data_IF_628310737644
#
_entry.id   IF_628310737644
#
_cell.length_a   1.000
_cell.length_b   1.000
_cell.length_c   1.000
_cell.angle_alpha   90.00
_cell.angle_beta   90.00
_cell.angle_gamma   90.00
#
_symmetry.space_group_name_H-M   'P 1'
#
loop_
_entity.id
_entity.type
_entity.pdbx_description
1 polymer ?
#
# COMPACT_ATOMS: atom_id res chain seq x y z
N UNK A 1 -12.22 0.85 4.60
CA UNK A 1 -11.33 0.43 5.18
C UNK A 1 -10.81 -1.05 5.02
N UNK A 2 -11.44 -1.77 4.85
CA UNK A 2 -11.08 -3.26 4.35
C UNK A 2 -10.20 -3.57 2.46
N UNK A 3 -10.79 -2.58 1.78
CA UNK A 3 -10.41 -2.48 0.38
C UNK A 3 -8.60 -1.55 0.65
N UNK A 4 -8.46 -1.35 1.00
CA UNK A 4 -7.28 -0.52 1.38
C UNK A 4 -6.11 -1.30 2.04
N UNK A 5 -6.53 -1.94 2.98
CA UNK A 5 -5.49 -2.95 4.16
C UNK A 5 -5.28 -4.42 3.02
N UNK A 6 -6.52 -4.45 1.63
CA UNK A 6 -6.21 -5.87 1.33
C UNK A 6 -5.08 -5.03 -0.37
N UNK A 7 -4.93 -3.30 -0.36
CA UNK A 7 -3.95 -3.14 -1.40
C UNK A 7 -2.32 -3.14 -0.49
N UNK A 8 -2.25 -2.86 1.17
CA UNK A 8 -1.15 -2.75 1.70
C UNK A 8 -0.58 -3.88 1.54
N UNK A 9 -1.52 -5.29 1.89
CA UNK A 9 -1.11 -6.41 2.09
C UNK A 9 -0.78 -7.06 1.02
N UNK A 10 -1.47 -7.08 -0.24
CA UNK A 10 -1.02 -7.57 -1.77
C UNK A 10 0.20 -6.47 -1.98
N UNK A 11 0.77 -5.55 -1.69
CA UNK A 11 2.23 -5.31 -2.27
C UNK A 11 3.14 -5.62 -1.46
N UNK A 12 3.20 -6.16 0.13
CA UNK A 12 3.73 -6.91 0.81
C UNK A 12 3.72 -8.42 0.23
N UNK A 13 3.02 -8.57 0.16
CA UNK A 13 3.16 -9.94 -0.72
C UNK A 13 3.54 -10.25 -2.12
N UNK A 14 3.56 -9.43 -3.01
CA UNK A 14 3.70 -9.14 -4.08
C UNK A 14 5.30 -9.41 -3.97
N UNK A 15 5.97 -8.61 -2.89
CA UNK A 15 7.62 -9.08 -3.03
C UNK A 15 8.21 -10.30 -2.60
N UNK A 16 7.16 -10.86 -1.92
CA UNK A 16 7.52 -12.16 -0.90
C UNK A 16 7.19 -13.09 -2.55
N UNK A 17 6.24 -13.14 -2.95
CA UNK A 17 5.34 -14.16 -4.23
C UNK A 17 6.73 -14.27 -5.42
N UNK A 18 7.19 -13.08 -5.61
CA UNK A 18 7.81 -12.41 -6.94
C UNK A 18 9.59 -13.42 -6.93
N UNK A 19 9.96 -13.90 -5.31
CA UNK A 19 10.91 -14.86 -5.56
C UNK A 19 10.77 -16.52 -5.75
N UNK A 20 9.06 -17.15 -5.54
CA UNK A 20 8.81 -18.37 -5.41
C UNK A 20 7.60 -18.30 -7.15
N UNK A 21 7.00 -17.67 -7.70
CA UNK A 21 6.10 -17.98 -8.42
C UNK A 21 6.19 -17.82 -9.82
N UNK A 22 8.45 -17.79 -10.01
CA UNK A 22 8.66 -17.59 -11.64
C UNK A 22 8.45 -19.03 -12.20
N UNK A 23 7.94 -19.96 -11.69
CA UNK A 23 8.02 -21.15 -12.39
C UNK A 23 6.14 -21.99 -12.74
N UNK A 24 5.66 -21.64 -12.21
CA UNK A 24 3.97 -21.99 -12.06
C UNK A 24 2.85 -21.91 -12.45
N UNK A 25 2.79 -20.60 -12.93
CA UNK A 25 1.66 -20.43 -13.62
C UNK A 25 1.51 -19.20 -14.70
N UNK A 26 1.10 -19.87 -16.01
CA UNK A 26 1.05 -18.85 -16.96
C UNK A 26 -0.44 -18.40 -17.60
N UNK A 27 -1.65 -18.64 -16.70
CA UNK A 27 -2.85 -18.27 -16.84
C UNK A 27 -3.02 -17.13 -15.84
N UNK A 28 -3.45 -15.92 -16.98
CA UNK A 28 -4.19 -14.88 -15.76
C UNK A 28 -5.50 -15.36 -15.32
N UNK A 29 -5.38 -15.07 -14.18
CA UNK A 29 -6.93 -15.18 -13.46
C UNK A 29 -8.00 -14.28 -13.73
N UNK A 30 -9.29 -14.29 -13.59
CA UNK A 30 -10.31 -13.56 -13.65
C UNK A 30 -10.73 -12.64 -12.42
N UNK A 31 -10.20 -13.12 -11.29
CA UNK A 31 -10.24 -12.28 -10.17
C UNK A 31 -8.58 -13.17 -9.29
N UNK A 32 -8.57 -12.17 -7.96
CA UNK A 32 -7.58 -12.54 -7.22
C UNK A 32 -7.73 -13.77 -6.41
N UNK A 33 -9.14 -13.86 -5.84
CA UNK A 33 -9.60 -15.11 -5.44
C UNK A 33 -9.63 -16.40 -5.88
N UNK A 34 -9.89 -15.97 -7.27
CA UNK A 34 -9.65 -17.50 -8.17
C UNK A 34 -8.15 -17.65 -8.48
N UNK A 35 -6.86 -17.36 -8.84
CA UNK A 35 -6.03 -16.66 -8.76
C UNK A 35 -5.47 -17.69 -7.05
N UNK A 36 -5.82 -17.10 -6.28
CA UNK A 36 -5.48 -17.56 -4.83
C UNK A 36 -5.88 -18.91 -4.46
N UNK A 37 -7.30 -19.54 -5.22
CA UNK A 37 -7.40 -20.38 -5.00
C UNK A 37 -6.71 -21.62 -5.89
N UNK A 38 -6.45 -21.43 -6.62
CA UNK A 38 -6.18 -22.15 -8.25
C UNK A 38 -4.43 -22.26 -7.51
N UNK A 39 -3.97 -21.48 -7.28
CA UNK A 39 -2.61 -21.62 -7.05
C UNK A 39 -2.47 -22.71 -5.21
N UNK A 40 -3.15 -22.76 -4.38
CA UNK A 40 -3.44 -23.49 -3.16
C UNK A 40 -3.49 -24.92 -3.48
N UNK A 41 -4.83 -24.75 -5.06
CA UNK A 41 -4.96 -25.68 -5.32
C UNK A 41 -3.76 -26.78 -6.10
N UNK A 42 -3.22 -26.06 -6.46
CA UNK A 42 -2.10 -27.07 -7.40
C UNK A 42 -1.02 -27.19 -6.73
N UNK A 43 -1.00 -26.44 -5.67
CA UNK A 43 0.30 -26.71 -4.47
C UNK A 43 0.11 -27.92 -3.57
N UNK A 44 -1.23 -27.48 -3.33
CA UNK A 44 -1.88 -28.49 -1.91
C UNK A 44 -2.56 -29.68 -2.57
N UNK A 45 -3.33 -29.71 -3.77
CA UNK A 45 -4.35 -30.69 -3.96
C UNK A 45 -5.56 -30.66 -2.95
N UNK A 46 -6.07 -29.56 -3.05
CA UNK A 46 -7.23 -29.19 -1.93
C UNK A 46 -7.52 -27.52 -2.72
N UNK A 47 -9.06 -27.78 -2.77
CA UNK A 47 -9.84 -26.58 -3.26
C UNK A 47 -9.85 -25.63 -1.98
N UNK A 48 -9.87 -24.64 -1.84
CA UNK A 48 -10.06 -23.55 -0.21
C UNK A 48 -11.49 -22.44 -1.06
N UNK A 49 -12.15 -22.96 0.28
CA UNK A 49 -13.66 -21.62 0.19
C UNK A 49 -13.46 -20.73 1.13
N UNK A 50 -12.15 -20.42 1.22
CA UNK A 50 -11.46 -19.28 2.39
C UNK A 50 -11.61 -17.80 2.34
N UNK A 51 -12.22 -16.93 2.81
CA UNK A 51 -11.75 -15.81 2.60
C UNK A 51 -10.37 -15.48 2.41
N UNK A 52 -9.57 -14.37 1.48
CA UNK A 52 -8.14 -14.55 1.20
C UNK A 52 -7.29 -14.16 2.80
N UNK A 53 -8.46 -13.35 3.80
CA UNK A 53 -7.65 -13.13 4.89
C UNK A 53 -7.46 -14.56 5.70
N UNK A 54 -8.77 -15.65 5.43
CA UNK A 54 -8.53 -16.73 6.40
C UNK A 54 -7.21 -17.99 5.71
N UNK A 55 -7.15 -17.22 4.23
CA UNK A 55 -6.16 -18.41 3.57
C UNK A 55 -4.73 -17.39 4.09
N UNK A 56 -4.77 -16.03 4.23
CA UNK A 56 -3.54 -15.94 4.65
C UNK A 56 -3.11 -16.15 5.80
N UNK A 57 -3.82 -16.27 6.73
CA UNK A 57 -3.53 -16.75 8.02
C UNK A 57 -3.83 -15.92 9.07
N UNK A 58 -4.47 -14.42 8.23
CA UNK A 58 -4.35 -13.46 9.13
C UNK A 58 -5.24 -13.45 10.48
N UNK A 59 -5.45 -14.87 10.67
CA UNK A 59 -6.19 -15.08 12.39
C UNK A 59 -5.25 -15.95 13.08
N UNK A 60 -4.54 -16.31 12.71
CA UNK A 60 -3.21 -17.44 13.18
C UNK A 60 -2.35 -16.19 14.01
N UNK A 61 -1.64 -15.94 15.53
CA UNK A 61 -0.87 -15.30 15.81
C UNK A 61 0.71 -15.63 15.25
N UNK A 62 0.65 -16.93 15.39
CA UNK A 62 2.09 -17.06 15.26
C UNK A 62 2.31 -16.72 13.24
N UNK A 63 1.30 -17.09 12.77
CA UNK A 63 1.59 -16.22 11.56
C UNK A 63 1.21 -14.75 11.31
N UNK A 64 0.52 -13.90 11.89
CA UNK A 64 0.80 -12.62 12.02
C UNK A 64 2.34 -12.48 12.90
N UNK A 65 2.47 -12.77 13.93
CA UNK A 65 4.03 -12.72 14.40
C UNK A 65 5.10 -12.61 12.98
N UNK A 66 5.08 -13.28 12.89
CA UNK A 66 6.38 -13.75 11.53
C UNK A 66 6.31 -13.11 10.67
N UNK A 67 4.63 -12.56 9.99
CA UNK A 67 4.67 -11.80 8.85
C UNK A 67 5.26 -10.14 9.59
N UNK A 68 5.13 -9.86 10.98
CA UNK A 68 5.88 -8.82 11.87
C UNK A 68 7.23 -8.52 12.10
N UNK A 69 7.47 -9.71 11.97
CA UNK A 69 8.90 -9.95 12.38
C UNK A 69 10.02 -8.54 11.99
N UNK A 70 10.23 -8.51 10.71
CA UNK A 70 11.03 -7.52 9.65
C UNK A 70 10.06 -6.48 9.20
N UNK A 71 9.03 -5.96 10.26
CA UNK A 71 8.30 -4.78 9.81
C UNK A 71 9.00 -3.71 10.42
N UNK A 72 9.36 -2.58 10.27
CA UNK A 72 10.23 -1.70 10.96
C UNK A 72 9.28 -0.46 11.05
N UNK A 73 8.26 -0.67 10.33
CA UNK A 73 7.50 0.83 10.68
C UNK A 73 5.84 -0.20 10.04
N UNK A 74 5.27 0.53 11.32
CA UNK A 74 3.78 0.61 10.78
C UNK A 74 2.93 1.32 10.44
N UNK A 75 2.14 1.58 9.48
CA UNK A 75 2.05 2.80 9.32
C UNK A 75 0.67 3.53 10.03
N UNK A 76 0.66 4.71 10.27
CA UNK A 76 -0.39 5.53 11.23
C UNK A 76 -1.28 6.49 9.96
N UNK A 77 -2.08 5.93 10.89
CA UNK A 77 -3.94 6.63 10.16
C UNK A 77 -4.17 7.57 11.18
N UNK A 78 -4.34 8.64 10.34
CA UNK A 78 -4.73 9.79 11.00
C UNK A 78 -5.82 10.01 10.35
N UNK A 79 -7.28 10.85 10.92
CA UNK A 79 -8.48 10.90 10.46
C UNK A 79 -8.46 12.48 10.72
N UNK A 80 -8.75 13.63 9.72
CA UNK A 80 -8.84 14.92 9.46
C UNK A 80 -10.13 14.73 8.77
N UNK A 81 -10.60 15.54 9.59
CA UNK A 81 -12.62 15.29 9.55
C UNK A 81 -13.19 14.40 8.82
N UNK A 82 -13.37 14.59 7.62
CA UNK A 82 -14.21 13.08 6.79
C UNK A 82 -12.92 12.48 5.57
N UNK A 83 -11.82 13.01 6.25
CA UNK A 83 -10.58 12.60 5.44
C UNK A 83 -9.64 11.10 6.28
N UNK A 84 -9.38 10.44 5.77
CA UNK A 84 -7.74 9.14 6.63
C UNK A 84 -7.00 9.47 5.31
N UNK A 85 -6.40 9.93 6.49
CA UNK A 85 -4.40 10.07 5.82
C UNK A 85 -3.75 8.43 6.24
N UNK A 86 -3.45 8.09 5.50
CA UNK A 86 -2.02 7.12 5.64
C UNK A 86 -1.04 7.74 5.81
N UNK A 87 0.32 7.66 7.02
CA UNK A 87 1.42 7.86 7.02
C UNK A 87 2.09 6.28 6.74
N UNK A 88 2.75 6.27 5.72
CA UNK A 88 3.56 4.61 5.00
C UNK A 88 4.86 5.27 5.40
N UNK A 89 5.42 6.18 5.85
CA UNK A 89 6.75 6.26 6.11
C UNK A 89 6.89 8.03 6.90
N UNK A 90 8.28 7.58 7.68
CA UNK A 90 8.85 8.88 8.44
C UNK A 90 10.22 9.07 7.98
N UNK A 91 9.82 10.54 7.12
CA UNK A 91 10.95 11.20 7.31
C UNK A 91 11.31 12.29 7.82
N UNK A 92 12.33 12.47 8.65
CA UNK A 92 12.61 13.77 9.62
C UNK A 92 13.69 14.65 9.36
N UNK A 93 13.78 15.74 9.66
CA UNK A 93 14.53 16.76 9.16
C UNK A 93 14.07 18.21 10.21
N UNK A 94 15.36 18.58 10.62
CA UNK A 94 15.26 19.66 11.38
C UNK A 94 15.13 21.13 10.53
N UNK A 95 14.91 20.87 8.97
CA UNK A 95 14.58 22.53 8.23
C UNK A 95 13.07 22.31 8.79
N UNK A 96 12.62 23.43 8.97
CA UNK A 96 11.28 23.88 9.53
C UNK A 96 10.42 23.94 8.30
N UNK A 97 10.36 24.14 7.00
CA UNK A 97 10.30 24.18 5.98
C UNK A 97 8.50 23.55 5.57
N UNK A 98 8.74 21.98 6.24
CA UNK A 98 8.45 21.07 5.76
C UNK A 98 7.44 20.71 7.40
N UNK A 99 7.25 21.10 8.49
CA UNK A 99 6.74 21.02 9.43
C UNK A 99 7.48 19.75 10.43
N UNK A 100 8.93 19.64 10.29
CA UNK A 100 9.70 18.68 10.58
C UNK A 100 9.75 17.50 10.15
N UNK A 101 9.14 17.50 8.84
CA UNK A 101 9.03 16.05 7.82
C UNK A 101 10.15 16.31 6.53
N UNK A 102 11.04 15.06 6.78
CA UNK A 102 12.13 15.09 5.54
C UNK A 102 12.08 14.27 4.87
N UNK A 103 13.39 13.94 4.58
CA UNK A 103 13.81 13.04 3.30
C UNK A 103 13.29 11.41 3.59
N UNK A 104 12.45 10.81 2.79
CA UNK A 104 11.70 9.74 3.35
C UNK A 104 10.35 9.80 3.98
N UNK A 105 9.93 10.66 3.74
CA UNK A 105 8.72 11.04 4.39
C UNK A 105 7.80 10.68 3.50
N UNK A 106 6.27 9.30 3.63
CA UNK A 106 5.06 8.95 2.61
C UNK A 106 3.86 9.10 2.94
N UNK A 107 3.06 10.09 2.30
CA UNK A 107 1.50 10.10 3.17
C UNK A 107 0.65 10.02 1.99
N UNK A 108 -0.63 9.78 2.48
CA UNK A 108 -1.54 9.23 1.07
C UNK A 108 -3.07 9.51 1.73
N UNK A 109 -3.99 9.98 0.88
CA UNK A 109 -5.29 10.13 1.03
C UNK A 109 -6.04 9.53 -0.29
N UNK A 110 -7.26 8.89 0.34
CA UNK A 110 -8.63 8.80 -1.38
C UNK A 110 -9.61 9.64 -1.31
N UNK A 111 -9.64 11.06 -2.01
CA UNK A 111 -10.01 12.21 -2.21
C UNK A 111 -10.43 11.83 -3.42
N UNK A 112 -11.69 13.23 -3.65
CA UNK A 112 -12.10 13.38 -5.21
C UNK A 112 -11.18 14.61 -5.81
N UNK A 113 -10.71 14.66 -6.75
CA UNK A 113 -9.63 15.13 -7.59
C UNK A 113 -10.19 15.34 -9.25
N UNK A 114 -11.06 16.81 -9.81
CA UNK A 114 -11.41 16.95 -10.69
C UNK A 114 -13.21 15.84 -10.90
N UNK A 115 -13.64 15.57 -9.31
CA UNK A 115 -15.04 14.80 -9.40
C UNK A 115 -14.60 13.40 -9.65
N UNK A 116 -13.40 13.37 -10.19
CA UNK A 116 -12.64 11.33 -9.92
C UNK A 116 -12.46 11.34 -8.53
N UNK A 117 -12.70 9.74 -7.99
CA UNK A 117 -11.87 9.73 -6.78
C UNK A 117 -10.76 9.01 -7.18
N UNK A 118 -9.62 9.51 -6.69
CA UNK A 118 -8.13 9.80 -6.98
C UNK A 118 -7.83 9.12 -5.51
N UNK A 119 -6.46 8.84 -5.95
CA UNK A 119 -5.15 8.52 -4.69
C UNK A 119 -4.52 9.40 -4.79
N UNK A 120 -4.30 10.11 -3.73
CA UNK A 120 -3.18 11.46 -3.93
C UNK A 120 -2.23 11.10 -2.59
N UNK A 121 -1.03 11.46 -3.30
CA UNK A 121 0.02 10.38 -2.69
C UNK A 121 1.67 11.88 -1.88
N UNK A 122 1.76 11.81 -1.10
CA UNK A 122 2.97 13.16 -0.92
C UNK A 122 4.23 12.26 -0.20
N UNK A 123 5.24 12.93 -1.12
CA UNK A 123 6.58 12.23 -0.20
C UNK A 123 7.63 13.58 -0.32
N UNK A 124 8.41 13.38 0.43
CA UNK A 124 9.54 14.19 0.13
C UNK A 124 10.45 13.55 0.26
N UNK A 125 11.49 13.78 -1.04
CA UNK A 125 12.67 13.43 -1.71
C UNK A 125 13.85 14.47 -2.07
N UNK A 126 15.21 14.50 -1.65
CA UNK A 126 15.89 15.50 -1.62
C UNK A 126 15.67 16.57 -1.23
N UNK A 127 15.11 16.88 -0.50
CA UNK A 127 14.25 18.01 0.24
C UNK A 127 13.16 18.67 -0.70
N UNK A 128 12.55 18.24 -1.95
CA UNK A 128 11.51 18.51 -2.46
C UNK A 128 10.21 17.80 -1.78
N UNK A 129 9.22 18.57 -1.79
CA UNK A 129 7.87 17.96 -1.45
C UNK A 129 7.14 17.41 -2.71
N UNK A 130 7.25 16.50 -3.35
CA UNK A 130 6.27 16.09 -4.47
C UNK A 130 4.53 15.47 -3.75
N UNK A 131 3.83 16.27 -4.77
CA UNK A 131 2.67 15.39 -4.63
C UNK A 131 2.20 14.93 -6.11
N UNK A 132 1.92 13.65 -6.14
CA UNK A 132 0.86 13.02 -7.27
C UNK A 132 -0.27 12.42 -6.84
N UNK A 133 -1.16 13.03 -8.04
CA UNK A 133 -2.51 12.44 -7.77
C UNK A 133 -2.67 11.28 -8.91
N UNK A 134 -3.37 10.58 -8.40
CA UNK A 134 -3.62 8.75 -9.55
C UNK A 134 -4.74 8.73 -9.85
N UNK A 135 -5.06 8.57 -10.63
CA UNK A 135 -6.65 7.99 -11.46
C UNK A 135 -6.03 6.43 -11.98
N UNK A 136 -7.04 5.45 -12.05
CA UNK A 136 -6.92 4.04 -12.64
C UNK A 136 -5.63 3.66 -12.77
N UNK A 137 -4.48 4.14 -11.78
CA UNK A 137 -2.91 4.13 -12.32
C UNK A 137 -2.23 4.70 -12.54
N UNK A 138 -2.68 5.28 -13.33
CA UNK A 138 -1.59 6.61 -13.84
C UNK A 138 -2.16 8.30 -13.34
N UNK A 139 -0.91 8.81 -13.23
CA UNK A 139 -0.26 10.04 -12.80
C UNK A 139 -1.16 11.17 -13.62
N UNK A 140 -2.23 11.44 -12.76
CA UNK A 140 -3.25 12.71 -13.95
C UNK A 140 -2.54 14.15 -13.52
N UNK A 141 -1.69 14.11 -12.00
CA UNK A 141 -1.38 15.69 -12.04
C UNK A 141 -0.41 15.34 -11.08
N UNK A 142 1.01 16.30 -11.21
CA UNK A 142 2.08 16.36 -9.98
C UNK A 142 2.35 17.61 -10.06
N UNK A 143 2.67 18.00 -8.40
CA UNK A 143 3.32 19.72 -8.02
C UNK A 143 4.41 18.95 -7.07
N UNK A 144 5.27 19.91 -7.27
CA UNK A 144 6.52 20.25 -6.32
C UNK A 144 7.05 21.49 -6.33
N UNK A 145 6.94 21.32 -4.53
CA UNK A 145 7.61 22.68 -4.18
C UNK A 145 9.06 22.32 -3.33
N UNK A 146 9.61 23.34 -2.75
CA UNK A 146 10.17 23.17 -1.49
C UNK A 146 9.28 23.00 0.03
N UNK A 147 8.63 23.59 -0.13
CA UNK A 147 7.54 23.25 1.01
C UNK A 147 5.75 23.26 0.94
N UNK A 148 5.25 22.21 1.21
CA UNK A 148 3.84 21.23 1.40
C UNK A 148 3.17 22.20 0.94
N UNK A 149 3.11 23.75 1.79
CA UNK A 149 2.00 24.56 1.46
C UNK A 149 1.54 25.32 0.11
N UNK A 150 2.76 25.31 -0.63
CA UNK A 150 2.80 25.54 -2.03
C UNK A 150 2.30 24.71 -3.00
N UNK A 151 2.10 23.18 -2.61
CA UNK A 151 1.96 21.65 -3.22
C UNK A 151 0.46 21.91 -3.63
#
# INVERSE_FOLDING_TARGET
>A
MEKFLLFLSFKTLQVHLNQSCKEKSTEISSSASTAITTLYQEIFGKKTEYSGPAIMGFYNDQIIERLLQDVTFFPIYIKIQSFLVVVSNIGYSKNNGCCGAGNGFTSSILTKFQKKHSFVSQRIENNTCILRIYYESNIVAQFEDETPTNV
#
